data_IF_620609925084
#
_entry.id   IF_620609925084
#
_cell.length_a   1.000
_cell.length_b   1.000
_cell.length_c   1.000
_cell.angle_alpha   90.00
_cell.angle_beta   90.00
_cell.angle_gamma   90.00
#
_symmetry.space_group_name_H-M   'P 1'
#
loop_
_entity.id
_entity.type
_entity.pdbx_description
1 polymer ?
#
# COMPACT_ATOMS: atom_id res chain seq x y z
N UNK A 1 8.34 -0.83 13.12
CA UNK A 1 6.88 -1.92 12.40
C UNK A 1 6.72 -1.12 11.08
N UNK A 2 6.56 0.09 10.92
CA UNK A 2 6.59 0.31 9.07
C UNK A 2 7.20 0.41 8.35
N UNK A 3 8.38 0.31 8.71
CA UNK A 3 10.01 0.38 7.79
C UNK A 3 9.75 -1.45 7.41
N UNK A 4 9.47 -2.46 7.67
CA UNK A 4 9.55 -3.64 7.41
C UNK A 4 8.30 -4.19 6.85
N UNK A 5 7.28 -3.14 6.78
CA UNK A 5 5.70 -3.40 5.73
C UNK A 5 6.67 -2.59 4.62
N UNK A 6 7.08 -1.73 4.48
CA UNK A 6 7.35 -0.94 3.47
C UNK A 6 8.37 -1.89 2.45
N UNK A 7 9.45 -2.39 3.02
CA UNK A 7 10.44 -3.23 2.32
C UNK A 7 9.65 -4.36 1.77
N UNK A 8 8.87 -5.10 2.40
CA UNK A 8 7.97 -6.21 1.91
C UNK A 8 6.95 -6.07 0.72
N UNK A 9 6.44 -4.86 0.71
CA UNK A 9 5.88 -4.44 -0.13
C UNK A 9 6.13 -4.10 -1.22
N UNK A 10 7.23 -3.24 -1.01
CA UNK A 10 8.56 -2.90 -2.41
C UNK A 10 9.03 -3.99 -2.97
N UNK A 11 9.65 -5.03 -2.28
CA UNK A 11 10.12 -6.07 -2.87
C UNK A 11 9.03 -6.97 -4.01
N UNK A 12 7.49 -6.85 -3.16
CA UNK A 12 6.37 -7.40 -4.07
C UNK A 12 6.16 -6.74 -5.46
N UNK A 13 6.31 -5.30 -5.06
CA UNK A 13 5.69 -4.45 -6.24
C UNK A 13 7.00 -4.45 -7.49
N UNK A 14 8.05 -4.60 -7.19
CA UNK A 14 9.07 -4.53 -7.73
C UNK A 14 9.68 -5.78 -8.29
N UNK A 15 9.53 -7.09 -7.62
CA UNK A 15 10.03 -8.08 -7.71
C UNK A 15 9.12 -8.89 -8.52
N UNK A 16 7.67 -8.83 -8.15
CA UNK A 16 6.85 -9.53 -8.84
C UNK A 16 6.12 -8.90 -9.56
N UNK A 17 5.63 -7.89 -9.40
CA UNK A 17 4.37 -7.19 -10.31
C UNK A 17 5.28 -6.65 -11.30
N UNK A 18 6.77 -6.39 -11.07
CA UNK A 18 7.86 -5.80 -12.41
C UNK A 18 7.31 -4.03 -12.53
N UNK A 19 6.87 -3.76 -11.58
CA UNK A 19 6.53 -2.04 -11.13
C UNK A 19 7.55 -1.46 -10.44
N UNK A 20 7.60 -0.20 -10.44
CA UNK A 20 8.18 0.82 -9.26
C UNK A 20 7.74 1.32 -8.01
N UNK A 21 8.10 0.80 -7.23
CA UNK A 21 7.73 1.56 -5.65
C UNK A 21 8.68 2.68 -5.35
N UNK A 22 7.90 3.77 -5.28
CA UNK A 22 8.34 5.14 -5.15
C UNK A 22 8.17 5.07 -3.04
N UNK A 23 9.09 5.06 -2.48
CA UNK A 23 8.84 5.30 -0.70
C UNK A 23 8.56 7.16 -0.32
N UNK A 24 7.62 7.55 0.22
CA UNK A 24 7.44 8.55 1.03
C UNK A 24 8.05 8.62 2.20
N UNK A 25 9.11 9.73 2.38
CA UNK A 25 10.30 9.47 3.72
C UNK A 25 9.79 10.72 4.59
N UNK A 26 8.53 11.42 3.66
CA UNK A 26 8.10 12.88 4.80
C UNK A 26 7.41 12.15 5.63
N UNK A 27 7.51 12.35 7.12
CA UNK A 27 6.93 11.95 8.14
C UNK A 27 5.63 12.81 8.79
N UNK A 28 5.18 13.84 7.99
CA UNK A 28 4.33 14.77 7.98
C UNK A 28 3.08 14.38 7.25
N UNK A 29 3.32 13.44 6.68
CA UNK A 29 2.38 13.20 5.55
C UNK A 29 0.64 12.51 6.52
N UNK A 30 -0.34 12.33 5.84
CA UNK A 30 -1.69 11.92 6.29
C UNK A 30 -1.63 10.79 6.11
N UNK A 31 -0.65 10.08 6.59
CA UNK A 31 -0.54 8.49 6.48
C UNK A 31 0.05 7.32 4.74
N UNK A 32 0.50 8.10 3.89
CA UNK A 32 0.66 7.69 2.77
C UNK A 32 2.05 7.19 2.62
N UNK A 33 2.49 6.01 2.54
CA UNK A 33 3.81 5.22 2.82
C UNK A 33 4.46 5.45 1.41
N UNK A 34 4.05 5.59 0.48
CA UNK A 34 4.53 5.84 -0.74
C UNK A 34 3.39 5.78 -2.57
N UNK A 35 4.18 5.89 -3.21
CA UNK A 35 3.62 5.75 -4.70
C UNK A 35 3.89 4.66 -5.16
N UNK A 36 3.53 3.71 -6.26
CA UNK A 36 3.53 2.62 -7.29
C UNK A 36 3.34 3.73 -8.91
N UNK A 37 4.39 3.46 -10.12
CA UNK A 37 4.02 3.37 -10.89
C UNK A 37 4.01 2.64 -11.99
N UNK A 38 2.95 2.31 -12.62
CA UNK A 38 2.71 0.67 -13.24
C UNK A 38 3.64 0.98 -14.38
N UNK A 39 4.05 -0.46 -15.16
CA UNK A 39 5.90 -0.18 -15.75
C UNK A 39 5.17 -1.33 -16.97
N UNK A 40 5.34 -1.10 -17.86
CA UNK A 40 4.79 -2.27 -19.18
C UNK A 40 5.75 -3.10 -18.82
N UNK A 41 5.37 -4.53 -19.47
CA UNK A 41 6.55 -5.43 -19.74
C UNK A 41 7.77 -5.38 -20.80
N UNK A 42 7.93 -4.32 -21.32
CA UNK A 42 8.51 -3.98 -22.44
C UNK A 42 9.50 -2.67 -21.36
N UNK A 43 9.49 -2.76 -20.01
CA UNK A 43 10.05 -1.77 -18.95
C UNK A 43 9.71 -0.45 -19.32
N UNK A 44 8.61 0.05 -20.40
CA UNK A 44 8.41 1.54 -20.39
C UNK A 44 7.09 1.90 -18.64
N UNK A 45 7.37 3.56 -18.30
CA UNK A 45 6.50 4.14 -17.87
C UNK A 45 5.16 4.37 -18.25
N UNK A 46 4.30 3.88 -17.75
CA UNK A 46 2.57 3.94 -18.47
C UNK A 46 2.55 5.59 -17.78
N UNK A 47 3.11 6.07 -16.96
CA UNK A 47 2.29 7.09 -16.20
C UNK A 47 0.78 7.37 -15.40
N UNK A 48 0.59 5.61 -15.30
CA UNK A 48 -0.61 5.84 -14.13
C UNK A 48 0.40 5.34 -13.07
N UNK A 49 -0.98 5.57 -12.01
CA UNK A 49 0.08 5.91 -10.33
C UNK A 49 -0.86 5.31 -9.04
N UNK A 50 -0.38 5.00 -8.54
CA UNK A 50 -1.29 4.53 -7.34
C UNK A 50 -0.79 5.19 -5.62
N UNK A 51 -1.55 5.47 -4.76
CA UNK A 51 -0.70 5.92 -3.77
C UNK A 51 -1.06 4.80 -2.90
N UNK A 52 -0.09 4.49 -1.86
CA UNK A 52 -0.15 3.26 -1.05
C UNK A 52 -0.01 3.82 0.82
N UNK A 53 -0.79 2.71 1.60
CA UNK A 53 -0.78 3.22 3.11
C UNK A 53 -0.26 1.53 3.44
N UNK A 54 0.43 1.67 3.86
CA UNK A 54 1.10 0.19 4.47
C UNK A 54 0.80 -0.04 5.84
N UNK A 55 -0.29 -1.45 6.56
CA UNK A 55 0.13 -1.52 7.35
C UNK A 55 0.16 -3.06 7.96
N UNK A 56 1.13 -2.70 8.60
CA UNK A 56 1.84 -3.85 9.22
C UNK A 56 1.67 -4.32 10.74
N UNK A 57 1.17 -6.10 10.77
CA UNK A 57 0.33 -6.25 11.79
C UNK A 57 -0.42 -7.38 11.59
N UNK A 58 -0.81 -8.28 12.60
CA UNK A 58 -1.64 -9.15 12.73
C UNK A 58 -2.69 -8.81 12.87
N UNK A 59 -2.94 -7.68 13.61
CA UNK A 59 -4.67 -7.01 13.89
C UNK A 59 -5.45 -6.61 12.86
N UNK A 60 -4.94 -6.44 11.65
CA UNK A 60 -5.24 -6.61 10.51
C UNK A 60 -5.98 -7.51 9.99
N UNK A 61 -5.85 -8.78 10.21
CA UNK A 61 -5.83 -10.10 9.41
C UNK A 61 -6.87 -10.50 10.36
N UNK A 62 -7.94 -9.95 11.71
CA UNK A 62 -8.38 -11.11 12.29
C UNK A 62 -9.29 -10.67 12.14
N UNK A 63 -10.41 -9.66 11.17
CA UNK A 63 -11.54 -9.77 11.20
C UNK A 63 -11.59 -9.54 9.70
N UNK A 64 -12.37 -10.69 9.05
CA UNK A 64 -12.59 -11.18 7.34
C UNK A 64 -14.43 -11.26 7.53
N UNK A 65 -14.60 -10.65 6.57
CA UNK A 65 -16.15 -11.31 5.87
C UNK A 65 -16.15 -12.29 4.15
N UNK A 66 -17.22 -12.09 3.57
CA UNK A 66 -16.73 -13.32 2.89
C UNK A 66 -16.06 -12.46 1.27
N UNK A 67 -15.75 -11.46 1.37
CA UNK A 67 -15.25 -10.40 -0.10
C UNK A 67 -13.53 -9.83 0.66
N UNK A 68 -13.69 -10.54 1.94
CA UNK A 68 -11.76 -10.29 2.34
C UNK A 68 -12.31 -9.45 3.81
N UNK A 69 -10.87 -9.17 4.38
CA UNK A 69 -10.19 -8.45 5.62
C UNK A 69 -11.04 -6.95 5.77
N UNK A 70 -11.66 -6.77 6.81
CA UNK A 70 -12.37 -5.74 7.46
C UNK A 70 -11.12 -4.63 7.90
N UNK A 71 -11.10 -3.39 7.45
CA UNK A 71 -10.28 -2.28 7.72
C UNK A 71 -11.08 -1.40 8.99
N UNK A 72 -10.92 -0.91 9.60
CA UNK A 72 -11.44 0.26 10.36
C UNK A 72 -10.73 1.16 11.03
N UNK A 73 -11.07 2.30 10.16
CA UNK A 73 -10.56 3.77 10.37
C UNK A 73 -11.57 4.34 10.52
N UNK A 74 -10.99 5.94 11.16
CA UNK A 74 -12.14 7.22 11.10
C UNK A 74 -12.35 7.63 9.93
N UNK A 75 -13.58 8.11 9.98
CA UNK A 75 -14.35 8.99 8.89
C UNK A 75 -13.08 9.96 8.25
N UNK A 76 -12.62 11.09 8.91
CA UNK A 76 -11.69 12.19 8.40
C UNK A 76 -10.63 11.17 7.43
N UNK A 77 -9.99 10.02 7.71
CA UNK A 77 -8.76 9.41 7.11
C UNK A 77 -9.43 9.02 5.61
N UNK A 78 -10.68 8.14 5.88
CA UNK A 78 -11.86 7.65 4.52
C UNK A 78 -12.26 8.80 3.72
N UNK A 79 -12.56 10.25 4.68
CA UNK A 79 -12.51 11.40 3.33
C UNK A 79 -10.92 11.84 2.17
N UNK A 80 -10.16 11.66 3.18
CA UNK A 80 -8.56 11.55 2.93
C UNK A 80 -8.63 11.05 1.46
N UNK A 81 -8.68 9.76 1.77
CA UNK A 81 -8.75 8.70 0.71
C UNK A 81 -9.42 8.88 -0.32
N UNK A 82 -10.58 8.67 -0.07
CA UNK A 82 -11.59 8.72 -1.32
C UNK A 82 -11.37 10.31 -2.15
N UNK A 83 -10.50 11.34 -1.70
CA UNK A 83 -10.52 12.66 -2.33
C UNK A 83 -9.19 12.46 -3.13
N UNK A 84 -8.16 11.92 -2.59
CA UNK A 84 -6.40 11.37 -3.17
C UNK A 84 -6.75 11.78 -4.56
N UNK A 85 -5.56 12.83 -5.00
CA UNK A 85 -5.84 12.90 -6.90
C UNK A 85 -5.90 11.26 -7.49
N UNK A 86 -5.37 10.56 -7.05
CA UNK A 86 -4.92 9.29 -7.81
C UNK A 86 -5.88 7.68 -7.08
N UNK A 87 -5.88 6.83 -7.30
CA UNK A 87 -6.08 5.65 -6.82
C UNK A 87 -5.60 5.27 -5.16
N UNK A 88 -5.82 5.18 -4.11
CA UNK A 88 -4.97 4.83 -3.01
C UNK A 88 -5.43 3.72 -3.04
N UNK A 89 -4.52 2.46 -2.58
CA UNK A 89 -4.67 1.59 -1.62
C UNK A 89 -4.50 1.39 -0.44
N UNK A 90 -4.79 0.70 0.32
CA UNK A 90 -4.97 0.30 1.92
C UNK A 90 -3.90 -1.37 1.66
N UNK A 91 -2.37 -1.02 1.56
CA UNK A 91 -1.84 -2.75 2.11
C UNK A 91 -1.79 -3.33 3.25
N UNK A 92 -2.67 -4.05 3.59
CA UNK A 92 -2.02 -5.07 5.38
C UNK A 92 -0.86 -6.08 4.62
N UNK A 93 0.39 -6.23 5.65
CA UNK A 93 0.96 -6.78 5.26
C UNK A 93 1.09 -7.94 6.76
N UNK A 94 0.78 -9.04 6.65
CA UNK A 94 1.10 -9.99 7.69
C UNK A 94 2.52 -10.42 8.18
N UNK A 95 3.41 -10.13 9.39
CA UNK A 95 4.32 -10.01 10.20
C UNK A 95 5.28 -11.30 9.95
N UNK A 96 4.74 -12.85 9.91
CA UNK A 96 5.23 -13.72 10.06
C UNK A 96 5.24 -14.59 8.85
N UNK A 97 4.21 -14.11 7.69
CA UNK A 97 4.35 -14.89 6.56
C UNK A 97 4.65 -14.02 5.23
N UNK A 98 4.70 -12.70 5.74
CA UNK A 98 5.03 -11.84 4.53
C UNK A 98 4.60 -11.58 3.30
N UNK A 99 3.37 -12.29 3.65
CA UNK A 99 2.12 -11.63 2.57
C UNK A 99 1.17 -10.52 2.84
N UNK A 100 1.37 -9.89 1.48
CA UNK A 100 0.05 -8.98 1.40
C UNK A 100 -0.74 -9.20 0.26
#
# INVERSE_FOLDING_TARGET
>A
MGERGVNVVSRIVNETLGWLFKRNHQEHDFGVDGQIEVITPSGSVTGQMLAVQIKYGKSFFQEKNRWGYVYRGELKHFNYLSNYPVPFLIVICHPESEEC
#
